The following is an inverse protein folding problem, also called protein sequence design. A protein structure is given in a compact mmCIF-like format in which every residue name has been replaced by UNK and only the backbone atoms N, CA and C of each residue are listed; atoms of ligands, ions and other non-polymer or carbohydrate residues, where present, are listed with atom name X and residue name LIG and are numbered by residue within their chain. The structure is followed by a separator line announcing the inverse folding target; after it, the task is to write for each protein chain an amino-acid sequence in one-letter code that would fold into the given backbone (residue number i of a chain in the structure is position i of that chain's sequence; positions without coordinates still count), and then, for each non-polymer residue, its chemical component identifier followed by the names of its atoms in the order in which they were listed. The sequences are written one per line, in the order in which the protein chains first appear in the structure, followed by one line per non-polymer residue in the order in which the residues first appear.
data_IF_426436507763
#
_entry.id   IF_426436507763
#
_cell.length_a   1.000
_cell.length_b   1.000
_cell.length_c   1.000
_cell.angle_alpha   90.00
_cell.angle_beta   90.00
_cell.angle_gamma   90.00
#
_symmetry.space_group_name_H-M   'P 1'
#
loop_
_entity.id
_entity.type
_entity.pdbx_description
1 polymer ?
#
# COMPACT_ATOMS: atom_id res chain seq x y z
N UNK A 1 57.43 32.77 -24.95
CA UNK A 1 56.17 32.96 -24.95
C UNK A 1 55.04 31.36 -25.50
N UNK A 2 55.24 31.29 -26.50
CA UNK A 2 54.74 30.14 -26.95
C UNK A 2 54.31 28.75 -26.32
N UNK A 3 55.72 28.40 -25.85
CA UNK A 3 56.19 27.29 -25.01
C UNK A 3 54.78 27.63 -23.50
N UNK A 4 54.81 28.99 -23.14
CA UNK A 4 54.24 29.15 -21.56
C UNK A 4 52.71 29.08 -22.10
N UNK A 5 52.46 29.34 -22.95
CA UNK A 5 51.01 29.71 -23.60
C UNK A 5 50.56 27.72 -23.75
N UNK A 6 50.91 27.29 -24.27
CA UNK A 6 50.87 25.61 -24.00
C UNK A 6 50.77 25.08 -23.05
N UNK A 7 51.61 25.08 -21.88
CA UNK A 7 51.48 24.77 -20.38
C UNK A 7 50.60 25.39 -19.61
N UNK A 8 49.91 27.01 -19.79
CA UNK A 8 48.56 27.13 -19.24
C UNK A 8 47.30 26.47 -20.48
N UNK A 9 47.18 26.36 -21.65
CA UNK A 9 46.12 25.18 -22.01
C UNK A 9 45.73 23.80 -21.40
N UNK A 10 47.05 23.15 -21.34
CA UNK A 10 47.40 21.96 -20.75
C UNK A 10 46.53 21.92 -19.49
N UNK A 11 47.50 22.62 -18.35
CA UNK A 11 46.85 22.98 -17.19
C UNK A 11 45.31 22.95 -16.72
N UNK A 12 44.81 24.10 -17.88
CA UNK A 12 43.16 24.90 -18.28
C UNK A 12 42.23 23.42 -18.09
N UNK A 13 43.04 22.71 -19.18
CA UNK A 13 42.21 21.33 -20.06
C UNK A 13 42.24 20.28 -18.71
N UNK A 14 43.57 20.41 -17.76
CA UNK A 14 43.61 19.31 -17.14
C UNK A 14 42.60 19.31 -16.03
N UNK A 15 42.70 20.91 -15.44
CA UNK A 15 41.60 21.55 -14.00
C UNK A 15 40.32 20.95 -14.70
N UNK A 16 39.76 20.75 -16.03
CA UNK A 16 38.61 20.77 -16.80
C UNK A 16 37.89 19.27 -16.88
N UNK A 17 38.86 18.41 -16.86
CA UNK A 17 38.87 17.21 -16.99
C UNK A 17 38.10 16.90 -15.43
N UNK A 18 39.52 17.07 -14.65
CA UNK A 18 39.30 16.97 -12.90
C UNK A 18 38.37 17.34 -12.62
N UNK A 19 37.83 18.37 -13.09
CA UNK A 19 36.40 18.46 -12.67
C UNK A 19 34.98 18.01 -12.86
N UNK A 20 35.27 17.15 -13.97
CA UNK A 20 34.38 16.07 -14.46
C UNK A 20 34.47 14.63 -14.01
N UNK A 21 35.47 14.60 -13.20
CA UNK A 21 35.04 13.38 -12.58
C UNK A 21 34.16 13.15 -11.23
N UNK A 22 33.13 12.45 -12.21
CA UNK A 22 31.47 12.35 -11.71
C UNK A 22 31.82 11.97 -9.89
N UNK A 23 31.34 12.34 -9.60
CA UNK A 23 30.88 12.18 -7.94
C UNK A 23 30.10 11.19 -8.60
N UNK A 24 30.07 9.88 -8.20
CA UNK A 24 28.78 8.89 -8.01
C UNK A 24 28.40 9.60 -6.54
N UNK A 25 27.23 10.22 -8.03
CA UNK A 25 25.93 10.26 -6.55
C UNK A 25 25.40 9.44 -5.50
N UNK A 26 25.99 8.98 -4.48
CA UNK A 26 25.58 7.77 -3.80
C UNK A 26 24.78 8.39 -3.66
N UNK A 27 23.12 7.51 -3.98
CA UNK A 27 21.83 8.24 -3.64
C UNK A 27 21.56 7.54 -2.13
N UNK A 28 20.68 8.53 -1.71
CA UNK A 28 20.18 7.95 -0.48
C UNK A 28 19.27 6.29 -0.11
N UNK A 29 19.88 5.37 0.66
CA UNK A 29 18.92 4.35 0.47
C UNK A 29 18.10 4.54 1.12
N UNK A 30 16.38 4.23 0.66
CA UNK A 30 15.38 4.46 1.44
C UNK A 30 14.32 3.38 1.37
N UNK A 31 14.52 2.17 2.46
CA UNK A 31 13.84 1.23 2.37
C UNK A 31 12.35 1.12 2.70
N UNK A 32 11.39 1.01 2.16
CA UNK A 32 10.13 1.28 2.25
C UNK A 32 8.99 0.01 2.41
N UNK A 33 8.10 -0.43 3.51
CA UNK A 33 7.71 -1.76 3.50
C UNK A 33 6.19 -1.41 2.61
N UNK A 34 5.56 -2.25 2.21
CA UNK A 34 4.25 -2.28 2.04
C UNK A 34 3.32 -3.27 1.80
N UNK A 35 2.27 -3.27 2.84
CA UNK A 35 0.85 -4.48 3.30
C UNK A 35 0.88 -5.32 1.81
N UNK A 36 1.09 -4.87 0.82
CA UNK A 36 0.40 -5.80 -0.13
C UNK A 36 1.02 -5.17 -1.33
N UNK A 37 1.54 -5.98 -2.60
CA UNK A 37 1.54 -5.52 -3.82
C UNK A 37 0.51 -5.21 -4.62
N UNK A 38 -0.03 -3.97 -4.90
CA UNK A 38 -1.42 -3.86 -5.82
C UNK A 38 -1.16 -2.99 -6.70
N UNK A 39 -2.16 -2.90 -7.77
CA UNK A 39 -1.87 -1.42 -8.87
C UNK A 39 -2.80 -0.31 -8.04
N UNK A 40 -3.78 -0.67 -6.98
CA UNK A 40 -4.50 0.17 -6.10
C UNK A 40 -3.22 1.48 -5.90
N UNK A 41 -1.68 1.29 -6.00
CA UNK A 41 -0.78 1.48 -5.31
C UNK A 41 0.07 1.96 -6.72
N UNK A 42 -0.73 1.53 -7.51
CA UNK A 42 0.58 2.59 -8.74
C UNK A 42 0.38 3.94 -8.69
N UNK A 43 0.34 5.13 -8.38
CA UNK A 43 1.32 5.71 -8.24
C UNK A 43 2.96 5.83 -7.34
N UNK A 44 2.92 4.97 -6.71
CA UNK A 44 4.18 4.63 -6.12
C UNK A 44 5.38 3.86 -6.94
N UNK A 45 4.54 3.25 -7.53
CA UNK A 45 5.39 1.75 -8.34
C UNK A 45 5.74 2.88 -9.47
N UNK A 46 4.89 3.66 -10.37
CA UNK A 46 4.96 4.24 -11.68
C UNK A 46 6.37 5.58 -11.46
N UNK A 47 6.55 5.76 -9.56
CA UNK A 47 7.23 6.68 -9.23
C UNK A 47 8.59 6.28 -9.20
N UNK A 48 8.96 5.03 -8.75
CA UNK A 48 9.57 4.25 -8.73
C UNK A 48 10.18 3.56 -10.11
N UNK A 49 9.51 3.20 -10.81
CA UNK A 49 10.01 2.70 -12.30
C UNK A 49 10.32 3.82 -13.07
N UNK A 50 9.40 5.32 -13.10
CA UNK A 50 10.28 6.52 -14.22
C UNK A 50 11.61 7.20 -13.53
N UNK A 51 11.92 6.68 -12.28
CA UNK A 51 13.02 7.34 -11.86
C UNK A 51 12.41 8.30 -11.10
N UNK A 52 11.79 8.87 -10.55
CA UNK A 52 11.29 10.04 -10.30
C UNK A 52 12.02 9.94 -8.38
N UNK A 53 12.19 8.88 -7.59
CA UNK A 53 13.26 8.66 -6.45
C UNK A 53 14.39 9.23 -6.92
N UNK A 54 14.90 8.40 -7.95
CA UNK A 54 16.36 8.70 -8.62
C UNK A 54 16.44 10.24 -8.72
N UNK A 55 16.29 11.10 -9.60
CA UNK A 55 16.14 11.91 -9.68
C UNK A 55 16.00 13.44 -8.69
N UNK A 56 15.25 13.01 -7.03
CA UNK A 56 15.97 13.07 -5.93
C UNK A 56 16.85 13.00 -5.02
N UNK A 57 17.71 12.28 -5.98
CA UNK A 57 19.06 11.23 -5.12
C UNK A 57 18.64 10.43 -4.10
N UNK A 58 17.44 9.46 -4.11
CA UNK A 58 16.60 8.45 -3.40
C UNK A 58 17.09 7.25 -4.25
N UNK A 59 17.52 6.09 -3.69
CA UNK A 59 17.45 4.68 -4.13
C UNK A 59 16.59 4.38 -3.12
N UNK A 60 15.11 3.46 -3.65
CA UNK A 60 13.79 3.26 -3.18
C UNK A 60 13.93 1.64 -3.12
N UNK A 61 14.51 1.21 -2.08
CA UNK A 61 13.85 -0.91 -1.97
C UNK A 61 12.65 -0.80 -1.31
N UNK A 62 12.05 -1.72 -1.83
CA UNK A 62 10.36 -1.84 -1.71
C UNK A 62 10.32 -3.26 -1.20
N UNK A 63 9.75 -3.61 -0.05
CA UNK A 63 9.48 -4.04 1.19
C UNK A 63 8.10 -4.89 1.24
N UNK A 64 8.25 -5.72 0.58
CA UNK A 64 6.69 -6.37 1.06
C UNK A 64 6.59 -7.42 2.79
N UNK A 65 5.60 -6.69 3.35
CA UNK A 65 5.11 -7.53 4.73
C UNK A 65 3.72 -8.03 4.55
N UNK A 66 3.24 -8.91 5.82
CA UNK A 66 2.00 -8.98 5.93
C UNK A 66 0.89 -8.59 6.89
N UNK A 67 0.95 -7.29 6.84
CA UNK A 67 0.13 -6.51 7.27
C UNK A 67 0.55 -5.33 8.26
N UNK A 68 -0.45 -4.49 8.52
CA UNK A 68 -0.18 -3.00 8.59
C UNK A 68 0.15 -2.95 9.86
N UNK A 69 0.58 -3.94 10.99
CA UNK A 69 0.95 -3.87 12.08
C UNK A 69 2.19 -4.51 12.05
N UNK A 70 2.93 -5.56 10.76
CA UNK A 70 4.18 -5.47 10.33
C UNK A 70 4.83 -4.56 9.69
N UNK A 71 4.41 -3.61 8.84
CA UNK A 71 5.20 -2.43 8.76
C UNK A 71 5.01 -1.49 9.58
N UNK A 72 4.38 -1.73 10.66
CA UNK A 72 4.28 -0.86 11.95
C UNK A 72 5.76 -0.71 12.52
N UNK A 73 5.81 -2.22 12.77
CA UNK A 73 7.19 -2.99 13.62
C UNK A 73 8.18 -2.72 13.29
N UNK A 74 8.06 -2.63 11.40
CA UNK A 74 9.30 -2.91 10.89
C UNK A 74 9.78 -1.39 11.00
N UNK A 75 9.15 -0.22 10.89
CA UNK A 75 9.34 1.57 11.08
C UNK A 75 9.59 1.53 12.61
N UNK A 76 9.55 1.08 13.67
CA UNK A 76 10.46 1.37 14.67
C UNK A 76 10.83 0.58 15.24
N UNK A 77 11.08 -0.83 14.65
CA UNK A 77 12.66 -1.02 14.83
C UNK A 77 13.92 -0.38 14.31
N UNK A 78 13.54 0.34 13.23
CA UNK A 78 14.22 0.95 12.27
C UNK A 78 14.55 -0.41 11.22
N UNK A 79 14.18 -1.41 10.84
CA UNK A 79 13.99 -2.29 9.32
C UNK A 79 14.02 -1.60 8.55
N UNK A 80 13.14 -0.48 8.49
CA UNK A 80 12.60 0.22 7.46
C UNK A 80 12.44 1.38 7.59
N UNK A 81 12.95 2.81 6.33
CA UNK A 81 12.66 3.76 7.10
C UNK A 81 11.11 4.33 6.69
N UNK A 82 10.37 4.06 5.62
CA UNK A 82 9.05 4.51 5.71
C UNK A 82 8.06 3.29 5.74
N UNK A 83 6.90 3.15 6.80
CA UNK A 83 5.91 2.23 6.13
C UNK A 83 5.11 2.91 5.71
N UNK A 84 3.98 1.88 4.22
CA UNK A 84 3.19 2.67 3.51
C UNK A 84 1.87 1.22 4.00
N UNK A 85 1.13 2.08 4.93
CA UNK A 85 0.02 1.59 5.59
C UNK A 85 -1.26 2.59 6.06
N UNK A 86 -2.00 1.64 5.94
CA UNK A 86 -3.33 2.34 6.61
C UNK A 86 -3.14 3.08 8.16
N UNK A 87 -4.18 4.50 7.81
CA UNK A 87 -3.25 5.63 9.10
C UNK A 87 -3.86 4.75 10.21
N UNK A 88 -4.49 3.57 10.79
CA UNK A 88 -4.80 2.82 11.56
C UNK A 88 -3.52 2.36 12.56
N UNK A 89 -2.88 2.08 11.76
CA UNK A 89 -2.02 1.39 12.39
C UNK A 89 -0.86 2.34 13.19
N UNK A 90 -0.55 3.85 13.21
CA UNK A 90 -0.07 4.75 13.39
C UNK A 90 -1.21 5.38 14.51
N UNK A 91 -2.39 5.72 14.52
CA UNK A 91 -3.41 5.65 15.60
C UNK A 91 -3.50 4.21 16.49
N UNK A 92 -3.20 3.27 16.34
CA UNK A 92 -3.00 2.45 17.56
C UNK A 92 -1.92 1.96 18.09
N UNK A 93 -0.60 2.17 17.38
CA UNK A 93 0.47 2.75 18.35
C UNK A 93 0.12 4.04 19.63
N UNK A 94 0.49 5.04 18.72
CA UNK A 94 -0.09 6.08 19.51
C UNK A 94 -1.30 5.26 21.01
N UNK A 95 -2.49 5.33 20.92
CA UNK A 95 -3.56 4.64 21.81
C UNK A 95 -2.89 3.43 22.83
N UNK A 96 -1.60 2.72 22.48
CA UNK A 96 -1.09 2.00 23.19
C UNK A 96 0.04 2.26 24.27
N UNK A 97 0.10 3.83 23.94
CA UNK A 97 1.04 4.54 25.14
C UNK A 97 2.29 4.21 24.63
N UNK A 98 2.47 3.78 23.23
CA UNK A 98 4.28 3.88 22.59
C UNK A 98 4.99 5.23 23.23
N UNK A 99 5.90 5.56 23.29
CA UNK A 99 6.50 6.55 23.59
C UNK A 99 7.29 7.23 22.31
N UNK A 100 7.99 6.06 21.55
CA UNK A 100 8.17 6.37 19.95
C UNK A 100 6.42 5.82 19.14
N UNK A 101 6.21 6.72 18.84
CA UNK A 101 4.93 6.87 17.85
C UNK A 101 5.59 6.84 15.98
N UNK A 102 4.55 6.51 15.04
CA UNK A 102 4.50 7.06 13.87
C UNK A 102 3.62 7.79 13.57
N UNK A 103 4.47 8.78 12.71
CA UNK A 103 3.97 9.93 12.12
C UNK A 103 3.41 10.04 10.65
N UNK A 104 2.41 9.87 10.11
CA UNK A 104 1.95 10.08 8.76
C UNK A 104 2.16 12.05 8.37
N UNK A 105 3.15 11.21 7.37
CA UNK A 105 3.72 12.56 6.63
C UNK A 105 2.83 12.98 5.25
N UNK A 106 2.46 11.61 4.38
CA UNK A 106 1.58 11.76 3.50
C UNK A 106 0.77 10.49 2.95
N UNK A 107 -0.18 10.67 2.04
CA UNK A 107 -1.08 9.88 1.47
C UNK A 107 -1.01 9.89 -0.04
N UNK A 108 -0.95 8.79 -0.32
CA UNK A 108 -1.14 8.32 -1.76
C UNK A 108 -2.21 7.57 -2.33
N UNK A 109 -3.76 7.32 -1.62
CA UNK A 109 -4.85 7.08 -2.01
C UNK A 109 -5.50 8.31 -1.47
N UNK A 110 -6.42 8.81 -1.54
CA UNK A 110 -7.53 9.88 -1.15
C UNK A 110 -9.14 8.67 -1.00
N UNK A 111 -9.44 8.01 -1.71
CA UNK A 111 -10.26 6.91 -1.72
C UNK A 111 -9.95 5.72 -1.07
N UNK A 112 -10.95 4.63 -0.35
CA UNK A 112 -10.42 2.76 -0.35
C UNK A 112 -11.27 2.37 -1.58
N UNK A 113 -10.02 1.60 -2.28
CA UNK A 113 -10.98 0.69 -3.23
C UNK A 113 -11.01 -0.59 -3.32
N UNK A 114 -11.62 -0.77 -1.94
CA UNK A 114 -12.42 -2.17 -1.76
C UNK A 114 -13.67 -2.25 -2.47
N UNK A 115 -14.04 -3.47 -2.47
CA UNK A 115 -15.02 -4.02 -2.95
C UNK A 115 -15.49 -5.10 -2.81
N UNK A 116 -16.67 -5.47 -2.43
CA UNK A 116 -17.23 -7.42 -1.99
C UNK A 116 -17.78 -7.82 -3.32
N UNK A 117 -17.53 -8.88 -3.37
CA UNK A 117 -17.16 -10.03 -4.43
C UNK A 117 -17.88 -11.01 -4.38
N UNK A 118 -19.13 -11.52 -4.82
CA UNK A 118 -19.65 -13.17 -4.58
C UNK A 118 -19.13 -13.41 -6.22
N UNK A 119 -18.80 -15.16 -5.36
CA UNK A 119 -19.51 -16.55 -6.03
C UNK A 119 -20.26 -16.42 -7.31
N UNK A 120 -21.26 -15.84 -7.12
CA UNK A 120 -22.41 -16.06 -7.55
C UNK A 120 -23.11 -14.40 -7.96
N UNK A 121 -23.73 -14.75 -9.49
CA UNK A 121 -24.46 -13.23 -9.81
C UNK A 121 -25.75 -13.13 -8.69
N UNK A 122 -25.60 -11.85 -8.08
CA UNK A 122 -26.53 -11.30 -7.56
C UNK A 122 -27.43 -9.95 -8.15
N UNK A 123 -28.63 -10.15 -8.64
CA UNK A 123 -29.26 -9.13 -9.04
C UNK A 123 -29.51 -8.22 -7.88
N UNK A 124 -29.26 -7.07 -8.44
CA UNK A 124 -30.11 -6.15 -6.80
C UNK A 124 -29.51 -6.55 -5.74
N UNK A 125 -28.41 -6.26 -5.76
CA UNK A 125 -27.50 -7.03 -4.83
C UNK A 125 -27.72 -6.14 -3.44
N UNK A 126 -28.13 -6.35 -2.13
CA UNK A 126 -28.49 -5.72 -0.94
C UNK A 126 -27.79 -6.23 0.33
N UNK A 127 -27.55 -5.33 1.53
CA UNK A 127 -26.47 -5.87 2.09
C UNK A 127 -26.88 -6.93 3.34
N UNK A 128 -28.19 -7.37 3.35
CA UNK A 128 -28.92 -8.61 4.15
C UNK A 128 -28.84 -9.51 2.83
N UNK A 129 -27.76 -9.64 1.66
CA UNK A 129 -27.64 -10.49 1.17
C UNK A 129 -26.26 -11.14 1.59
N UNK A 130 -25.35 -10.98 2.69
CA UNK A 130 -24.45 -10.75 3.19
C UNK A 130 -25.06 -11.87 4.44
N UNK A 131 -26.20 -11.70 4.85
CA UNK A 131 -26.30 -12.34 6.16
C UNK A 131 -26.57 -13.57 6.33
N UNK A 132 -26.03 -14.62 7.38
CA UNK A 132 -26.30 -15.71 7.29
C UNK A 132 -24.79 -16.22 6.37
N UNK A 133 -24.13 -15.74 5.71
CA UNK A 133 -22.98 -15.93 4.74
C UNK A 133 -21.94 -15.71 5.11
N UNK A 134 -20.37 -16.48 4.66
CA UNK A 134 -19.53 -15.78 5.17
C UNK A 134 -18.54 -15.28 4.26
N UNK A 135 -17.68 -14.25 4.95
CA UNK A 135 -17.28 -13.14 3.75
C UNK A 135 -15.92 -12.93 4.44
N UNK A 136 -15.12 -13.21 3.57
CA UNK A 136 -13.15 -12.86 4.24
C UNK A 136 -12.94 -11.26 4.02
N UNK A 137 -12.75 -10.89 4.97
CA UNK A 137 -12.15 -9.33 5.04
C UNK A 137 -10.49 -8.97 5.25
N UNK A 138 -9.78 -9.61 5.52
CA UNK A 138 -8.85 -9.60 6.11
C UNK A 138 -8.46 -9.63 7.94
N UNK A 139 -7.27 -9.28 8.11
CA UNK A 139 -6.85 -9.70 9.40
C UNK A 139 -8.20 -8.59 10.25
N UNK A 140 -8.16 -8.85 11.56
CA UNK A 140 -9.02 -7.97 12.75
C UNK A 140 -8.06 -6.77 12.80
N UNK A 141 -8.85 -5.42 13.04
CA UNK A 141 -8.39 -4.43 12.70
C UNK A 141 -7.68 -3.31 12.05
N UNK A 142 -7.07 -4.62 10.56
CA UNK A 142 -6.76 -3.88 9.57
C UNK A 142 -7.89 -3.18 8.82
N UNK A 143 -7.27 -2.61 7.73
CA UNK A 143 -7.98 -1.36 7.32
C UNK A 143 -9.45 -1.74 6.19
N UNK A 144 -8.91 -3.09 5.94
CA UNK A 144 -9.88 -3.48 4.78
C UNK A 144 -11.12 -4.23 6.03
N UNK A 145 -10.82 -4.66 6.97
CA UNK A 145 -12.00 -4.80 8.37
C UNK A 145 -12.50 -3.87 8.22
N UNK A 146 -12.16 -2.55 8.92
CA UNK A 146 -12.38 -1.69 9.66
C UNK A 146 -13.45 -1.00 8.59
N UNK A 147 -13.17 -0.93 7.30
CA UNK A 147 -13.63 -0.32 5.97
C UNK A 147 -15.50 -1.36 5.86
N UNK A 148 -14.88 -2.35 5.67
CA UNK A 148 -15.85 -3.52 5.61
C UNK A 148 -16.84 -2.84 6.96
N UNK A 149 -16.89 -2.68 7.88
CA UNK A 149 -17.50 -3.24 8.96
C UNK A 149 -18.32 -1.74 9.17
N UNK A 150 -17.68 -0.65 8.87
CA UNK A 150 -18.20 0.87 8.10
C UNK A 150 -19.34 0.79 7.40
N UNK A 151 -18.78 -0.11 6.20
CA UNK A 151 -19.70 -0.34 5.00
C UNK A 151 -20.97 -1.13 5.06
N UNK A 152 -20.94 -2.07 6.58
CA UNK A 152 -22.00 -2.60 6.28
C UNK A 152 -23.35 -1.48 7.56
N UNK A 153 -22.56 -1.01 8.60
CA UNK A 153 -23.09 0.63 9.13
C UNK A 153 -23.29 1.47 8.50
N UNK A 154 -23.14 1.87 7.15
CA UNK A 154 -23.50 2.80 6.36
C UNK A 154 -24.57 2.44 5.94
N UNK A 155 -24.84 1.10 5.26
CA UNK A 155 -25.80 0.78 4.65
C UNK A 155 -26.87 -0.04 4.98
N UNK A 156 -27.22 0.56 6.52
CA UNK A 156 -28.12 0.34 7.67
C UNK A 156 -28.18 -1.86 8.14
N UNK A 157 -26.83 -2.38 7.55
CA UNK A 157 -26.60 -3.15 7.45
C UNK A 157 -26.29 -4.06 9.62
N UNK A 158 -26.61 -4.82 9.54
CA UNK A 158 -26.47 -5.79 11.18
C UNK A 158 -25.19 -6.59 11.13
N UNK A 159 -24.01 -6.16 11.22
CA UNK A 159 -22.74 -6.68 11.15
C UNK A 159 -22.87 -7.92 11.98
N UNK A 160 -23.73 -8.66 12.74
CA UNK A 160 -23.93 -9.32 13.73
C UNK A 160 -24.91 -10.89 13.28
N UNK A 161 -25.21 -10.15 12.12
CA UNK A 161 -25.84 -11.75 10.71
C UNK A 161 -24.99 -11.95 10.18
N UNK A 162 -23.78 -11.33 10.17
CA UNK A 162 -22.78 -11.87 8.93
C UNK A 162 -21.50 -12.33 9.81
N UNK A 163 -21.27 -13.32 9.07
CA UNK A 163 -20.04 -14.60 9.01
C UNK A 163 -18.76 -14.01 8.90
N UNK A 164 -18.07 -13.04 9.73
CA UNK A 164 -16.69 -12.21 9.61
C UNK A 164 -15.65 -12.88 9.66
N UNK A 165 -14.81 -12.87 8.00
CA UNK A 165 -13.51 -13.77 8.35
C UNK A 165 -12.23 -12.72 8.81
N UNK A 166 -12.24 -13.05 9.84
CA UNK A 166 -11.17 -11.82 9.83
C UNK A 166 -9.79 -12.82 10.13
N UNK A 167 -9.40 -13.75 9.81
CA UNK A 167 -8.04 -14.28 10.15
C UNK A 167 -7.23 -14.06 9.24
N UNK A 168 -8.07 -14.44 7.91
CA UNK A 168 -6.88 -14.05 5.97
C UNK A 168 -6.00 -12.97 6.17
N UNK A 169 -4.76 -13.00 6.00
CA UNK A 169 -4.02 -11.88 5.27
C UNK A 169 -4.34 -11.58 4.74
N UNK A 170 -4.91 -10.10 3.80
CA UNK A 170 -5.56 -9.40 2.70
C UNK A 170 -4.42 -9.35 1.78
N UNK A 171 -3.13 -10.00 1.46
CA UNK A 171 -2.44 -10.65 0.10
C UNK A 171 -2.99 -11.93 0.03
N UNK A 172 -3.25 -12.76 0.83
CA UNK A 172 -4.01 -13.86 0.40
C UNK A 172 -5.63 -14.33 0.51
N UNK A 173 -6.24 -12.93 0.40
CA UNK A 173 -7.43 -13.49 0.25
C UNK A 173 -8.01 -13.89 -1.16
N UNK A 174 -7.21 -13.52 -1.93
CA UNK A 174 -7.69 -13.90 -3.22
C UNK A 174 -7.71 -15.38 -3.64
N UNK A 175 -6.53 -15.84 -2.92
CA UNK A 175 -6.49 -16.76 -3.11
C UNK A 175 -7.26 -17.96 -2.41
N UNK A 176 -6.78 -17.53 -1.12
CA UNK A 176 -8.57 -17.98 -0.67
C UNK A 176 -9.70 -18.85 -1.10
N UNK A 177 -10.09 -17.59 -1.50
CA UNK A 177 -11.44 -17.24 -1.87
C UNK A 177 -11.45 -18.03 -3.24
N UNK A 178 -9.90 -17.99 -4.32
CA UNK A 178 -10.47 -18.85 -5.17
C UNK A 178 -10.38 -20.33 -4.91
N UNK A 179 -10.16 -20.81 -3.82
CA UNK A 179 -10.09 -22.39 -3.43
C UNK A 179 -11.28 -22.84 -2.90
N UNK A 180 -12.23 -22.06 -2.56
CA UNK A 180 -13.60 -22.09 -2.29
C UNK A 180 -14.52 -22.02 -0.77
N UNK A 181 -13.17 -21.12 0.09
CA UNK A 181 -13.79 -20.77 1.00
C UNK A 181 -14.30 -19.30 0.89
N UNK A 182 -15.59 -19.01 2.14
CA UNK A 182 -16.28 -18.25 2.16
C UNK A 182 -17.09 -18.06 0.30
N UNK A 183 -18.32 -17.43 1.10
CA UNK A 183 -19.55 -16.94 -0.28
C UNK A 183 -19.17 -15.76 -0.68
N UNK A 184 -18.37 -14.87 0.12
CA UNK A 184 -17.96 -12.90 -0.64
C UNK A 184 -16.48 -13.36 0.43
N UNK A 185 -15.90 -12.19 -0.26
CA UNK A 185 -14.94 -11.59 -0.26
C UNK A 185 -14.50 -10.13 -0.99
N UNK A 186 -13.78 -9.66 0.64
CA UNK A 186 -13.40 -7.96 0.34
C UNK A 186 -12.33 -7.80 -0.36
N UNK A 187 -11.95 -7.43 -1.51
CA UNK A 187 -10.81 -6.95 -2.39
C UNK A 187 -10.51 -5.53 -3.10
N UNK A 188 -9.30 -5.46 -3.46
CA UNK A 188 -9.71 -4.26 -4.32
C UNK A 188 -9.82 -4.81 -5.79
N UNK A 189 -9.91 -3.61 -6.46
CA UNK A 189 -11.28 -4.07 -8.00
C UNK A 189 -10.33 -4.97 -8.66
N UNK A 190 -9.03 -4.67 -8.64
CA UNK A 190 -8.45 -5.56 -10.09
C UNK A 190 -8.22 -7.17 -10.09
N UNK A 191 -8.51 -7.13 -8.55
CA UNK A 191 -7.82 -8.72 -8.06
C UNK A 191 -9.19 -9.18 -8.63
N UNK A 192 -10.62 -8.67 -8.41
CA UNK A 192 -11.61 -9.14 -9.40
C UNK A 192 -11.28 -9.04 -10.45
N UNK A 193 -10.98 -8.44 -11.42
CA UNK A 193 -11.06 -8.73 -12.84
C UNK A 193 -10.30 -10.02 -13.59
N UNK A 194 -9.12 -10.44 -12.63
CA UNK A 194 -8.85 -11.39 -13.20
C UNK A 194 -9.28 -12.55 -13.10
N UNK A 195 -10.32 -13.15 -12.71
CA UNK A 195 -11.17 -14.25 -12.26
C UNK A 195 -12.81 -14.10 -12.40
N UNK A 196 -13.13 -13.48 -12.94
CA UNK A 196 -14.95 -13.65 -13.18
C UNK A 196 -15.51 -13.85 -12.52
N UNK A 197 -15.69 -12.89 -11.12
CA UNK A 197 -16.49 -13.08 -10.18
C UNK A 197 -17.62 -11.57 -10.48
N UNK A 198 -18.34 -11.92 -9.66
CA UNK A 198 -19.54 -10.76 -9.45
C UNK A 198 -19.13 -9.59 -8.48
N UNK A 199 -18.72 -8.30 -8.69
CA UNK A 199 -18.27 -7.68 -7.66
C UNK A 199 -19.75 -6.79 -7.91
N UNK A 200 -19.68 -6.13 -6.42
CA UNK A 200 -20.79 -5.00 -5.53
C UNK A 200 -19.62 -3.92 -5.07
N UNK A 201 -19.90 -2.78 -5.91
CA UNK A 201 -19.34 -1.69 -4.44
C UNK A 201 -20.23 -0.71 -3.50
N UNK A 202 -19.41 -0.28 -2.21
CA UNK A 202 -20.08 0.30 -1.62
C UNK A 202 -19.76 1.60 -2.27
N UNK A 203 -20.44 1.91 -3.40
CA UNK A 203 -20.40 3.66 -3.97
C UNK A 203 -20.38 4.41 -3.01
N UNK A 204 -21.23 4.23 -2.16
CA UNK A 204 -21.72 5.56 -1.18
C UNK A 204 -20.84 6.10 0.08
N UNK A 205 -19.75 4.83 0.51
CA UNK A 205 -19.26 4.68 1.80
C UNK A 205 -17.97 5.58 2.15
N UNK A 206 -17.75 6.05 1.48
CA UNK A 206 -16.21 7.01 1.72
C UNK A 206 -16.14 8.29 1.18
N UNK A 207 -16.89 9.28 1.42
CA UNK A 207 -17.12 10.53 1.10
C UNK A 207 -16.54 11.08 2.77
N UNK A 208 -15.07 11.25 2.98
CA UNK A 208 -14.73 11.91 3.69
C UNK A 208 -14.36 13.22 3.07
#
# INVERSE_FOLDING_TARGET
MIILLGVVIIVILGCFFMKNKNSENVLDKVRLAEVTHSIFYAPLYVAIENGYFEEENIDTELILTSGADKVSAAVLSGDVNIGFAGPESAIYVYENGEKDFLVTFAGLTKRDGQFIVSRTKIEDFNVKDLYGKEILVGRKGGMPALNFRNGIKQSDGDIKQIIVNESIDFASLTGVFLSGVGEFVNLFELNVIRNIFYFFAFSNLLTI
#
